data_IF_207907651777
#
_entry.id   IF_207907651777
#
_cell.length_a   1.000
_cell.length_b   1.000
_cell.length_c   1.000
_cell.angle_alpha   90.00
_cell.angle_beta   90.00
_cell.angle_gamma   90.00
#
_symmetry.space_group_name_H-M   'P 1'
#
loop_
_entity.id
_entity.type
_entity.pdbx_description
1 polymer ?
#
# COMPACT_ATOMS: atom_id res chain seq x y z
N UNK A 1 15.94 -52.22 25.62
CA UNK A 1 15.72 -51.35 24.49
C UNK A 1 14.60 -50.81 24.55
N UNK A 2 14.15 -49.25 24.41
CA UNK A 2 12.73 -48.53 24.03
C UNK A 2 13.14 -48.26 22.56
N UNK A 3 12.12 -48.75 21.77
CA UNK A 3 12.38 -48.68 20.26
C UNK A 3 11.32 -47.21 19.96
N UNK A 4 11.81 -46.47 19.71
CA UNK A 4 10.65 -44.87 19.52
C UNK A 4 10.22 -45.28 18.05
N UNK A 5 8.95 -45.25 18.10
CA UNK A 5 8.04 -45.75 17.32
C UNK A 5 8.23 -43.96 16.14
N UNK A 6 8.75 -44.21 15.07
CA UNK A 6 9.01 -42.59 14.48
C UNK A 6 8.24 -42.41 13.37
N UNK A 7 6.86 -43.26 13.08
CA UNK A 7 5.77 -43.30 12.09
C UNK A 7 4.77 -42.48 11.81
N UNK A 8 5.06 -41.48 10.89
CA UNK A 8 3.46 -41.04 10.75
C UNK A 8 3.68 -39.57 11.20
N UNK A 9 4.50 -38.58 11.07
CA UNK A 9 4.15 -36.88 10.48
C UNK A 9 3.36 -36.72 9.90
N UNK A 10 1.98 -36.48 10.34
CA UNK A 10 1.14 -35.69 8.81
C UNK A 10 1.89 -34.65 7.88
N UNK A 11 2.36 -34.82 7.18
CA UNK A 11 2.75 -33.68 6.49
C UNK A 11 1.48 -33.25 5.41
N UNK A 12 1.78 -31.84 5.25
CA UNK A 12 0.28 -31.38 4.72
C UNK A 12 0.61 -30.24 3.58
N UNK A 13 0.01 -30.73 2.50
CA UNK A 13 0.23 -30.32 1.29
C UNK A 13 -0.41 -28.56 0.84
N UNK A 14 0.36 -27.79 -0.30
CA UNK A 14 -0.56 -26.38 -0.37
C UNK A 14 -1.55 -27.17 -1.27
N UNK A 15 -2.70 -27.02 -1.86
CA UNK A 15 -3.90 -26.85 -2.70
C UNK A 15 -3.24 -26.30 -4.13
N UNK A 16 -2.50 -24.69 -4.25
CA UNK A 16 -2.36 -23.86 -4.89
C UNK A 16 -1.07 -24.71 -5.99
N UNK A 17 -0.22 -24.71 -5.21
CA UNK A 17 1.36 -25.55 -5.61
C UNK A 17 1.70 -26.77 -5.45
N UNK A 18 0.78 -27.62 -5.03
CA UNK A 18 1.24 -28.86 -4.31
C UNK A 18 2.73 -29.29 -3.51
N UNK A 19 3.23 -28.37 -3.01
CA UNK A 19 4.30 -28.55 -2.31
C UNK A 19 3.75 -29.35 -0.51
N UNK A 20 4.87 -29.55 -0.12
CA UNK A 20 4.71 -30.32 1.02
C UNK A 20 5.29 -29.66 2.56
N UNK A 21 4.64 -29.78 3.32
CA UNK A 21 5.49 -29.36 4.83
C UNK A 21 5.23 -29.47 5.80
N UNK A 22 6.13 -30.04 6.57
CA UNK A 22 5.90 -31.18 7.88
C UNK A 22 5.46 -30.25 9.37
N UNK A 23 4.34 -29.20 8.94
CA UNK A 23 3.63 -28.38 9.69
C UNK A 23 2.50 -27.97 9.31
N UNK A 24 0.99 -27.58 9.56
CA UNK A 24 0.40 -26.42 9.43
C UNK A 24 1.00 -25.55 9.27
N UNK A 25 1.47 -24.90 10.59
CA UNK A 25 1.97 -23.42 10.43
C UNK A 25 3.23 -23.33 9.33
N UNK A 26 4.37 -24.06 8.64
CA UNK A 26 4.79 -23.91 7.70
C UNK A 26 4.19 -23.73 6.36
N UNK A 27 3.12 -24.48 6.10
CA UNK A 27 2.24 -24.16 4.85
C UNK A 27 1.04 -23.28 5.21
N UNK A 28 1.00 -22.42 6.29
CA UNK A 28 0.06 -21.38 6.46
C UNK A 28 1.01 -19.93 6.24
N UNK A 29 2.67 -20.22 6.64
CA UNK A 29 3.34 -19.11 6.02
C UNK A 29 3.69 -18.87 4.69
N UNK A 30 3.65 -20.12 4.05
CA UNK A 30 4.08 -20.66 2.25
C UNK A 30 3.13 -20.04 1.90
N UNK A 31 1.67 -20.07 2.18
CA UNK A 31 0.23 -19.66 1.79
C UNK A 31 0.29 -18.37 1.64
N UNK A 32 0.03 -17.34 3.01
CA UNK A 32 0.46 -16.06 3.23
C UNK A 32 1.70 -15.74 2.23
N UNK A 33 2.64 -15.85 2.35
CA UNK A 33 4.13 -15.28 1.20
C UNK A 33 4.15 -15.53 -0.13
N UNK A 34 3.61 -16.75 -0.22
CA UNK A 34 3.83 -17.19 -1.91
C UNK A 34 2.50 -16.97 -2.57
N UNK A 35 1.31 -17.14 -1.64
CA UNK A 35 -0.08 -17.03 -2.80
C UNK A 35 -0.90 -15.88 -2.36
N UNK A 36 -0.29 -15.32 -1.22
CA UNK A 36 -1.09 -13.97 -0.64
C UNK A 36 -2.48 -14.12 -0.11
N UNK A 37 -2.95 -15.66 0.40
CA UNK A 37 -3.92 -16.15 0.90
C UNK A 37 -3.68 -15.74 2.56
N UNK A 38 -4.34 -14.67 2.83
CA UNK A 38 -4.51 -14.12 4.28
C UNK A 38 -5.03 -15.47 4.90
N UNK A 39 -4.89 -16.08 6.70
CA UNK A 39 -5.31 -17.24 7.53
C UNK A 39 -6.78 -16.94 7.44
N UNK A 40 -6.95 -18.29 6.80
CA UNK A 40 -8.55 -18.44 7.18
C UNK A 40 -8.08 -19.43 8.84
N UNK A 41 -8.68 -18.78 9.64
CA UNK A 41 -9.09 -18.91 11.02
C UNK A 41 -10.35 -20.00 10.88
N UNK A 42 -9.82 -21.59 10.90
CA UNK A 42 -10.78 -22.50 10.82
C UNK A 42 -10.69 -23.10 12.35
N UNK A 43 -11.24 -22.36 13.09
CA UNK A 43 -11.82 -23.10 14.68
C UNK A 43 -12.80 -22.47 15.08
N UNK A 44 -13.69 -23.08 15.27
CA UNK A 44 -14.95 -22.41 15.71
C UNK A 44 -15.13 -22.04 16.84
N UNK A 45 -15.72 -20.80 17.55
CA UNK A 45 -16.28 -20.41 18.48
C UNK A 45 -17.71 -19.66 18.03
N UNK A 46 -19.26 -20.34 17.50
CA UNK A 46 -20.51 -19.93 17.57
C UNK A 46 -20.39 -18.71 18.65
N UNK A 47 -20.03 -17.72 18.52
CA UNK A 47 -21.05 -16.68 19.30
C UNK A 47 -21.53 -16.01 18.36
N UNK A 48 -22.67 -14.95 18.49
CA UNK A 48 -23.16 -13.63 18.00
C UNK A 48 -22.28 -12.79 16.56
N UNK A 49 -23.30 -13.13 15.71
CA UNK A 49 -22.78 -12.95 14.55
C UNK A 49 -23.73 -11.18 14.20
N UNK A 50 -23.92 -10.25 15.71
CA UNK A 50 -23.94 -8.74 15.45
C UNK A 50 -23.26 -8.35 15.89
N UNK A 51 -22.34 -8.76 16.08
CA UNK A 51 -21.26 -7.46 17.33
C UNK A 51 -20.15 -7.03 16.15
N UNK A 52 -19.79 -8.23 15.45
CA UNK A 52 -18.28 -7.99 14.54
C UNK A 52 -18.51 -7.45 13.33
N UNK A 53 -20.42 -7.36 13.10
CA UNK A 53 -20.37 -6.90 11.81
C UNK A 53 -20.34 -5.54 11.75
N UNK A 54 -20.97 -4.85 13.02
CA UNK A 54 -20.63 -3.63 13.82
C UNK A 54 -19.66 -3.09 13.36
N UNK A 55 -18.83 -3.44 13.84
CA UNK A 55 -17.10 -3.27 14.04
C UNK A 55 -16.88 -2.98 13.07
N UNK A 56 -16.58 -3.83 12.08
CA UNK A 56 -16.13 -3.60 10.24
C UNK A 56 -17.05 -2.25 10.07
N UNK A 57 -18.10 -2.31 9.65
CA UNK A 57 -19.65 -1.24 9.39
C UNK A 57 -18.80 -0.16 9.81
N UNK A 58 -18.68 0.07 11.46
CA UNK A 58 -18.24 1.33 11.80
C UNK A 58 -16.85 2.01 11.34
N UNK A 59 -15.85 1.07 11.43
CA UNK A 59 -14.38 0.90 10.70
C UNK A 59 -14.39 1.49 9.56
N UNK A 60 -15.48 0.63 8.09
CA UNK A 60 -15.57 1.10 6.80
C UNK A 60 -16.50 2.42 7.07
N UNK A 61 -17.13 2.65 7.72
CA UNK A 61 -17.89 4.28 7.95
C UNK A 61 -17.21 5.10 7.83
N UNK A 62 -16.39 5.01 9.40
CA UNK A 62 -15.19 6.04 9.53
C UNK A 62 -14.04 6.45 8.29
N UNK A 63 -13.62 5.28 7.93
CA UNK A 63 -12.77 5.34 6.76
C UNK A 63 -13.31 6.08 5.55
N UNK A 64 -14.50 5.38 5.55
CA UNK A 64 -15.61 6.44 4.23
C UNK A 64 -15.67 7.68 4.58
N UNK A 65 -15.67 8.53 5.62
CA UNK A 65 -15.73 9.57 5.92
C UNK A 65 -14.98 10.16 6.43
N UNK A 66 -13.75 9.57 6.14
CA UNK A 66 -12.53 10.17 6.65
C UNK A 66 -11.71 10.49 5.34
N UNK A 67 -12.10 9.51 4.17
CA UNK A 67 -11.56 9.95 2.89
C UNK A 67 -12.58 10.69 2.09
N UNK A 68 -13.95 10.87 2.37
CA UNK A 68 -14.78 11.87 1.96
C UNK A 68 -14.61 13.38 2.52
N UNK A 69 -14.01 13.38 3.57
CA UNK A 69 -13.48 14.71 4.47
C UNK A 69 -12.00 15.53 3.42
N UNK A 70 -11.09 14.27 3.51
CA UNK A 70 -9.68 14.40 2.36
C UNK A 70 -10.51 14.42 1.12
N UNK A 71 -11.23 14.22 0.65
CA UNK A 71 -11.19 14.60 -1.14
C UNK A 71 -12.62 15.38 -0.80
N UNK A 72 -13.17 15.82 0.05
CA UNK A 72 -13.21 17.58 0.32
C UNK A 72 -12.47 18.71 0.52
N UNK A 73 -11.65 18.44 1.46
CA UNK A 73 -10.07 19.00 1.20
C UNK A 73 -9.73 19.57 -0.08
N UNK A 74 -8.88 18.49 -0.50
CA UNK A 74 -8.62 18.21 -1.85
C UNK A 74 -8.90 18.99 -2.93
N UNK A 75 -10.43 18.90 -2.66
CA UNK A 75 -11.59 19.85 -3.87
C UNK A 75 -11.60 21.30 -3.75
N UNK A 76 -11.01 21.45 -2.55
CA UNK A 76 -11.13 22.85 -1.88
C UNK A 76 -9.67 24.04 -2.23
N UNK A 77 -9.45 24.24 -3.58
CA UNK A 77 -8.62 25.18 -3.74
C UNK A 77 -7.57 25.12 -4.15
N UNK A 78 -7.18 24.90 -2.48
CA UNK A 78 -5.48 24.35 -2.40
C UNK A 78 -4.89 24.30 -3.15
N UNK A 79 -4.61 23.34 -3.84
CA UNK A 79 -4.23 22.81 -5.21
C UNK A 79 -4.01 24.04 -5.98
N UNK A 80 -5.11 24.56 -6.44
CA UNK A 80 -4.91 25.86 -7.56
C UNK A 80 -3.89 26.78 -7.03
N UNK A 81 -4.00 27.52 -5.60
CA UNK A 81 -2.95 28.38 -5.89
C UNK A 81 -1.59 27.96 -6.13
N UNK A 82 -1.55 26.58 -5.79
CA UNK A 82 -0.05 26.36 -5.36
C UNK A 82 0.49 25.97 -7.08
N UNK A 83 -0.81 25.66 -8.00
CA UNK A 83 -0.71 25.85 -9.32
C UNK A 83 -0.37 26.75 -9.86
N UNK A 84 -0.96 27.87 -9.70
CA UNK A 84 -1.15 29.24 -9.91
C UNK A 84 0.64 29.61 -9.44
N UNK A 85 0.78 29.38 -8.67
CA UNK A 85 2.26 29.59 -8.31
C UNK A 85 3.47 29.39 -8.67
N UNK A 86 3.31 27.94 -9.25
CA UNK A 86 4.21 26.95 -10.36
C UNK A 86 4.50 27.63 -11.60
N UNK A 87 3.56 28.25 -12.00
CA UNK A 87 2.96 28.52 -13.42
C UNK A 87 3.49 30.18 -13.55
N UNK A 88 3.38 30.98 -12.24
CA UNK A 88 3.98 32.03 -12.58
C UNK A 88 5.93 31.90 -12.13
N UNK A 89 6.03 31.50 -11.28
CA UNK A 89 7.28 31.14 -11.39
C UNK A 89 8.38 30.31 -12.57
N UNK A 90 7.18 29.52 -13.44
CA UNK A 90 8.18 29.01 -14.83
C UNK A 90 8.02 29.85 -15.78
N UNK A 91 7.06 31.26 -15.36
CA UNK A 91 7.41 32.41 -16.09
C UNK A 91 8.64 33.38 -16.07
N UNK A 92 8.85 33.23 -14.51
CA UNK A 92 10.23 34.14 -14.34
C UNK A 92 11.17 33.05 -14.37
N UNK A 93 11.12 31.99 -14.53
CA UNK A 93 12.55 31.18 -15.09
C UNK A 93 12.89 31.59 -16.07
N UNK A 94 11.84 31.41 -17.48
CA UNK A 94 11.88 31.71 -18.65
C UNK A 94 12.71 32.92 -19.06
N UNK A 95 12.13 34.32 -18.72
CA UNK A 95 12.67 35.26 -18.99
C UNK A 95 14.38 35.80 -17.91
N UNK A 96 14.12 34.86 -16.95
CA UNK A 96 15.58 35.03 -16.31
C UNK A 96 16.96 34.30 -17.21
N UNK A 97 16.40 32.82 -18.13
CA UNK A 97 16.91 32.07 -18.78
C UNK A 97 17.12 32.93 -19.82
N UNK A 98 16.17 34.11 -20.80
CA UNK A 98 16.58 34.98 -21.74
C UNK A 98 17.77 35.39 -21.26
N UNK A 99 17.29 36.68 -20.46
CA UNK A 99 18.49 37.51 -19.72
C UNK A 99 19.70 36.89 -20.04
N UNK A 100 19.94 35.40 -18.99
CA UNK A 100 21.08 35.28 -19.14
C UNK A 100 22.01 34.92 -20.47
N UNK A 101 21.41 34.24 -21.19
CA UNK A 101 21.76 34.16 -22.82
C UNK A 101 22.16 35.68 -23.79
N UNK A 102 21.03 36.50 -23.60
CA UNK A 102 21.63 37.42 -24.00
C UNK A 102 22.58 38.46 -23.57
N UNK A 103 22.98 38.36 -21.78
CA UNK A 103 24.08 38.60 -21.21
C UNK A 103 25.16 37.53 -21.90
N UNK A 104 25.26 36.29 -21.61
CA UNK A 104 26.74 35.49 -22.62
C UNK A 104 26.98 35.87 -23.99
N UNK A 105 25.82 36.32 -24.46
CA UNK A 105 26.22 36.70 -26.02
C UNK A 105 26.97 37.66 -26.25
N UNK A 106 26.32 38.99 -24.68
CA UNK A 106 27.36 40.25 -24.88
C UNK A 106 28.49 40.21 -24.49
N UNK A 107 28.88 39.13 -23.34
CA UNK A 107 30.15 39.06 -23.38
C UNK A 107 31.09 38.58 -23.92
N UNK A 108 30.66 37.44 -25.22
CA UNK A 108 30.93 36.89 -26.19
C UNK A 108 31.29 38.18 -26.96
N UNK A 109 30.88 38.97 -27.50
CA UNK A 109 31.31 40.21 -28.25
C UNK A 109 32.50 40.82 -27.95
N UNK A 110 33.11 41.00 -26.44
CA UNK A 110 34.13 41.43 -25.84
C UNK A 110 35.46 40.27 -25.37
N UNK A 111 35.06 38.75 -25.55
CA UNK A 111 36.07 38.12 -25.29
C UNK A 111 36.65 38.09 -27.25
#
# INVERSE_FOLDING_TARGET
MSSINIYLIPMVKCSECGQTFGSTQALSSHVRNVHGVGPKTENQVESDNGILDLKKQVRKAELSSRLQRLKASMNGGGTDLLFLELDRLGRELSHLKKSNEDLRATIATYE
#
